data_IF_500641696299
#
_entry.id   IF_500641696299
#
_cell.length_a   1.000
_cell.length_b   1.000
_cell.length_c   1.000
_cell.angle_alpha   90.00
_cell.angle_beta   90.00
_cell.angle_gamma   90.00
#
_symmetry.space_group_name_H-M   'P 1'
#
loop_
_entity.id
_entity.type
_entity.pdbx_description
1 polymer ?
#
# COMPACT_ATOMS: atom_id res chain seq x y z
N UNK A 1 -5.92 -16.45 -1.28
CA UNK A 1 -7.10 -15.77 -1.43
C UNK A 1 -6.83 -14.61 -2.82
N UNK A 2 -7.18 -14.80 -3.51
CA UNK A 2 -7.02 -13.44 -4.30
C UNK A 2 -7.82 -12.45 -3.99
N UNK A 3 -7.58 -10.78 -4.37
CA UNK A 3 -7.82 -10.01 -3.74
C UNK A 3 -7.99 -9.27 -4.87
N UNK A 4 -9.55 -9.38 -5.67
CA UNK A 4 -9.81 -8.38 -6.59
C UNK A 4 -9.62 -6.87 -6.34
N UNK A 5 -8.90 -6.38 -7.46
CA UNK A 5 -8.65 -4.74 -7.33
C UNK A 5 -9.58 -4.58 -7.60
N UNK A 6 -10.02 -3.15 -7.18
CA UNK A 6 -11.57 -2.27 -7.59
C UNK A 6 -11.06 -1.30 -8.61
N UNK A 7 -12.10 -0.62 -9.49
CA UNK A 7 -11.80 0.07 -10.44
C UNK A 7 -11.70 1.38 -10.10
N UNK A 8 -12.49 1.72 -8.63
CA UNK A 8 -12.71 2.83 -8.52
C UNK A 8 -13.41 2.84 -6.43
N UNK A 9 -12.58 3.91 -5.80
CA UNK A 9 -13.47 4.05 -4.71
C UNK A 9 -13.08 5.44 -4.26
N UNK A 10 -14.14 6.33 -4.33
CA UNK A 10 -14.43 7.14 -3.72
C UNK A 10 -14.16 8.02 -2.09
N UNK A 11 -13.12 9.11 -2.03
CA UNK A 11 -12.30 9.27 -0.91
C UNK A 11 -13.28 10.61 -1.15
N UNK A 12 -13.23 11.53 0.32
CA UNK A 12 -12.52 13.31 0.60
C UNK A 12 -11.59 13.42 -0.30
N UNK A 13 -11.77 14.64 -0.93
CA UNK A 13 -10.54 15.45 -1.74
C UNK A 13 -9.82 14.50 -2.29
N UNK A 14 -10.09 13.23 -2.60
CA UNK A 14 -9.12 11.89 -3.29
C UNK A 14 -9.50 10.80 -3.86
N UNK A 15 -9.19 9.95 -4.90
CA UNK A 15 -9.61 8.74 -5.41
C UNK A 15 -8.81 7.44 -5.38
N UNK A 16 -9.26 6.72 -4.79
CA UNK A 16 -7.91 5.21 -4.97
C UNK A 16 -8.82 4.62 -6.13
N UNK A 17 -8.08 4.76 -7.09
CA UNK A 17 -7.97 4.44 -8.45
C UNK A 17 -7.10 3.28 -9.18
N UNK A 18 -7.44 2.27 -10.26
CA UNK A 18 -5.92 1.58 -10.68
C UNK A 18 -5.05 2.40 -11.21
N UNK A 19 -3.84 2.03 -11.14
CA UNK A 19 -2.82 2.67 -12.10
C UNK A 19 -2.93 2.80 -13.64
N UNK A 20 -2.76 3.97 -14.03
CA UNK A 20 -2.38 4.06 -15.27
C UNK A 20 -1.31 4.73 -15.86
N UNK A 21 -1.32 4.35 -17.22
CA UNK A 21 0.41 5.13 -17.49
C UNK A 21 0.78 6.03 -17.28
N UNK A 22 -0.29 7.36 -17.17
CA UNK A 22 -0.42 8.69 -17.12
C UNK A 22 0.44 8.70 -15.37
N UNK A 23 0.40 7.93 -14.51
CA UNK A 23 1.03 7.53 -13.12
C UNK A 23 2.69 7.59 -13.39
N UNK A 24 3.06 6.96 -14.63
CA UNK A 24 4.62 6.69 -14.79
C UNK A 24 5.50 7.89 -14.24
N UNK A 25 5.31 8.92 -15.02
CA UNK A 25 6.88 9.72 -14.25
C UNK A 25 6.29 10.20 -13.04
N UNK A 26 5.45 10.20 -12.04
CA UNK A 26 4.92 11.13 -10.72
C UNK A 26 5.21 9.46 -9.97
N UNK A 27 5.06 8.24 -10.17
CA UNK A 27 5.53 7.15 -9.72
C UNK A 27 7.00 7.13 -9.16
N UNK A 28 7.77 7.14 -10.93
CA UNK A 28 9.38 6.84 -10.78
C UNK A 28 10.16 7.90 -10.40
N UNK A 29 9.58 9.30 -10.18
CA UNK A 29 10.15 10.79 -9.26
C UNK A 29 10.01 9.95 -8.13
N UNK A 30 8.84 9.45 -7.43
CA UNK A 30 8.26 9.26 -6.36
C UNK A 30 9.59 7.79 -5.74
N UNK A 31 10.01 6.93 -6.61
CA UNK A 31 10.53 5.47 -5.55
C UNK A 31 12.15 5.77 -6.38
N UNK A 32 12.52 6.98 -6.97
CA UNK A 32 13.76 7.91 -7.06
C UNK A 32 14.25 8.78 -6.18
N UNK A 33 13.33 9.16 -5.33
CA UNK A 33 13.35 10.17 -4.06
C UNK A 33 14.19 9.09 -3.03
N UNK A 34 15.23 8.91 -2.46
CA UNK A 34 15.77 8.45 -1.62
C UNK A 34 14.95 8.96 0.01
N UNK A 35 14.70 10.08 0.41
CA UNK A 35 13.95 10.58 1.37
C UNK A 35 12.54 10.14 1.17
N UNK A 36 11.48 10.16 0.30
CA UNK A 36 10.39 9.47 0.21
C UNK A 36 10.66 7.71 0.18
N UNK A 37 11.43 7.27 -0.15
CA UNK A 37 11.56 5.97 0.14
C UNK A 37 12.57 5.45 1.22
N UNK A 38 13.19 6.48 2.10
CA UNK A 38 14.07 5.88 3.37
C UNK A 38 13.26 4.72 4.09
N UNK A 39 12.20 4.64 4.00
CA UNK A 39 11.69 3.73 4.98
C UNK A 39 10.59 2.32 4.49
N UNK A 40 11.33 2.35 3.12
CA UNK A 40 10.84 1.31 2.00
C UNK A 40 11.70 0.35 1.78
N UNK A 41 11.24 -0.92 2.14
CA UNK A 41 12.19 -1.69 1.47
C UNK A 41 12.48 -1.93 0.13
N UNK A 42 12.48 -1.32 -1.10
CA UNK A 42 12.67 -1.30 -2.31
C UNK A 42 14.34 -1.76 -2.90
N UNK A 43 13.92 -2.88 -3.87
CA UNK A 43 15.95 -3.15 -4.65
C UNK A 43 16.52 -1.83 -5.29
N UNK A 44 17.29 -1.93 -5.21
CA UNK A 44 18.37 -0.80 -5.93
C UNK A 44 17.84 -0.88 -7.56
N UNK A 45 17.41 -1.78 -8.14
CA UNK A 45 16.77 -1.60 -9.41
C UNK A 45 15.53 -1.05 -9.22
N UNK A 46 15.02 -1.36 -8.76
CA UNK A 46 13.27 -1.05 -8.33
C UNK A 46 13.30 0.85 -7.92
N UNK A 47 14.80 1.15 -7.53
CA UNK A 47 14.80 2.75 -7.36
C UNK A 47 15.06 3.48 -8.44
N UNK A 48 15.50 2.86 -9.34
CA UNK A 48 15.82 4.00 -10.48
C UNK A 48 14.84 3.83 -11.61
N UNK A 49 14.79 5.23 -12.66
CA UNK A 49 13.61 5.38 -13.12
C UNK A 49 12.77 4.33 -14.54
N UNK A 50 13.93 3.56 -14.94
CA UNK A 50 13.12 1.89 -15.80
C UNK A 50 12.77 1.53 -15.15
N UNK A 51 13.37 0.85 -13.75
CA UNK A 51 12.86 -0.02 -12.64
C UNK A 51 11.47 0.23 -12.02
N UNK A 52 11.25 1.43 -11.95
CA UNK A 52 10.08 2.24 -11.13
C UNK A 52 8.91 2.20 -12.36
N UNK A 53 9.39 2.49 -13.69
CA UNK A 53 8.43 2.42 -14.59
C UNK A 53 7.90 1.19 -15.30
N UNK A 54 9.00 -0.17 -14.82
CA UNK A 54 8.67 -1.51 -15.40
C UNK A 54 7.96 -2.18 -14.25
N UNK A 55 7.95 -1.08 -13.01
CA UNK A 55 7.04 -2.34 -12.27
C UNK A 55 5.85 -1.64 -11.77
N UNK A 56 5.45 -0.48 -12.82
CA UNK A 56 4.42 0.09 -12.22
C UNK A 56 3.69 -0.09 -13.86
N UNK A 57 4.07 -0.59 -14.46
CA UNK A 57 3.41 -1.06 -15.91
C UNK A 57 3.61 -2.55 -15.83
N UNK A 58 4.11 -3.58 -15.05
CA UNK A 58 3.47 -5.21 -14.57
C UNK A 58 2.33 -4.59 -13.91
N UNK A 59 2.13 -4.03 -12.75
CA UNK A 59 0.56 -3.88 -12.08
C UNK A 59 -0.50 -3.44 -12.93
N UNK A 60 -0.19 -2.11 -14.20
CA UNK A 60 -1.26 -2.21 -14.72
C UNK A 60 -1.26 -3.41 -15.46
N UNK A 61 -0.40 -4.16 -16.20
CA UNK A 61 -1.37 -5.26 -17.38
C UNK A 61 -1.28 -6.61 -16.41
N UNK A 62 -1.63 -7.16 -15.09
CA UNK A 62 -2.29 -7.85 -14.16
C UNK A 62 -3.44 -7.13 -14.09
N UNK A 63 -3.76 -6.13 -14.59
CA UNK A 63 -5.40 -5.81 -13.81
C UNK A 63 -6.24 -6.86 -14.63
N UNK A 64 -7.23 -6.88 -13.92
CA UNK A 64 -8.37 -8.27 -14.42
C UNK A 64 -7.84 -9.69 -14.97
N UNK A 65 -6.99 -9.84 -15.02
CA UNK A 65 -6.07 -11.30 -15.42
C UNK A 65 -5.68 -12.13 -14.09
N UNK A 66 -5.43 -13.53 -13.85
CA UNK A 66 -5.18 -14.61 -12.64
C UNK A 66 -4.20 -13.77 -11.62
N UNK A 67 -3.18 -12.96 -12.25
CA UNK A 67 -1.98 -12.59 -11.54
C UNK A 67 -2.36 -10.84 -11.18
N UNK A 68 -3.89 -10.27 -10.96
CA UNK A 68 -4.17 -9.65 -10.38
C UNK A 68 -3.44 -8.90 -9.54
N UNK A 69 -2.99 -7.89 -8.79
CA UNK A 69 -2.59 -7.54 -7.91
C UNK A 69 -3.47 -6.01 -7.45
N UNK A 70 -3.51 -6.30 -5.88
CA UNK A 70 -4.12 -4.96 -5.71
C UNK A 70 -3.36 -3.97 -4.88
N UNK A 71 -3.43 -2.93 -6.06
CA UNK A 71 -2.74 -1.72 -6.02
C UNK A 71 -3.12 -0.78 -6.67
N UNK A 72 -3.54 0.38 -5.86
CA UNK A 72 -4.60 1.58 -6.10
C UNK A 72 -3.64 2.77 -6.22
N UNK A 73 -3.61 3.56 -6.97
CA UNK A 73 -3.10 5.24 -6.96
C UNK A 73 -4.11 5.94 -5.99
N UNK A 74 -3.10 6.85 -5.11
CA UNK A 74 -4.19 7.74 -4.36
C UNK A 74 -4.24 8.87 -5.71
N UNK A 75 -5.24 9.60 -5.89
CA UNK A 75 -5.27 10.61 -6.81
C UNK A 75 -5.98 11.98 -6.28
N UNK A 76 -5.38 12.81 -6.67
CA UNK A 76 -5.95 14.31 -6.41
C UNK A 76 -8.05 13.83 -7.13
N UNK A 77 -8.52 14.27 -6.21
CA UNK A 77 -9.68 14.00 -6.94
C UNK A 77 -10.25 15.73 -7.71
N UNK A 78 -9.69 16.33 -8.00
CA UNK A 78 -9.96 17.81 -8.58
C UNK A 78 -9.31 17.65 -9.99
N UNK A 79 -8.06 17.15 -9.76
CA UNK A 79 -7.02 16.98 -11.43
C UNK A 79 -6.80 15.94 -11.80
N UNK A 80 -7.04 14.94 -10.88
CA UNK A 80 -6.81 13.42 -11.15
C UNK A 80 -4.88 13.01 -11.14
N UNK A 81 -4.45 14.04 -10.46
CA UNK A 81 -2.80 13.48 -10.24
C UNK A 81 -2.58 12.98 -9.16
N UNK A 82 -1.04 12.14 -9.37
CA UNK A 82 -0.94 10.59 -8.86
C UNK A 82 -0.38 11.65 -7.41
N UNK A 83 -1.00 11.38 -6.07
CA UNK A 83 -0.58 11.78 -4.54
C UNK A 83 -0.23 10.42 -3.73
N UNK A 84 0.17 9.02 -4.40
CA UNK A 84 0.70 8.14 -3.59
C UNK A 84 0.07 6.93 -4.73
N UNK A 85 0.62 5.98 -3.59
CA UNK A 85 -0.24 4.46 -3.89
C UNK A 85 -0.64 3.86 -2.34
N UNK A 86 -1.33 3.40 -2.68
CA UNK A 86 -2.15 1.92 -1.57
C UNK A 86 -2.73 0.53 -2.10
N UNK A 87 -2.10 -0.20 -1.35
CA UNK A 87 -2.77 -1.46 -1.89
C UNK A 87 -2.57 -3.04 -0.49
N UNK A 88 -2.35 -3.76 -1.35
CA UNK A 88 -2.68 -5.32 0.06
C UNK A 88 -2.22 -6.30 -0.99
N UNK A 89 -1.29 -7.62 0.20
CA UNK A 89 -1.37 -8.58 -0.77
C UNK A 89 -1.89 -9.36 0.59
N UNK A 90 -2.61 -10.65 0.07
CA UNK A 90 -3.13 -11.98 0.91
C UNK A 90 -1.56 -12.33 1.51
N UNK A 91 -1.55 -12.87 2.48
CA UNK A 91 -0.28 -13.45 3.20
C UNK A 91 -0.53 -15.26 3.08
N UNK A 92 0.36 -15.83 3.80
CA UNK A 92 0.45 -17.22 3.87
C UNK A 92 -0.61 -17.97 5.01
N UNK A 93 -1.47 -16.53 5.85
CA UNK A 93 -2.19 -16.88 7.02
C UNK A 93 -3.58 -17.04 6.19
N UNK A 94 -4.71 -17.72 6.26
CA UNK A 94 -5.44 -17.69 5.69
C UNK A 94 -6.59 -16.23 6.64
N UNK A 95 -7.62 -15.60 5.54
CA UNK A 95 -7.95 -14.55 6.03
C UNK A 95 -6.85 -13.25 6.41
N UNK A 96 -5.65 -13.14 5.95
CA UNK A 96 -5.32 -12.15 6.79
C UNK A 96 -4.29 -11.28 5.77
N UNK A 97 -4.80 -10.09 5.58
CA UNK A 97 -3.73 -8.91 4.33
C UNK A 97 -3.15 -8.18 4.73
N UNK A 98 -1.88 -8.26 4.24
CA UNK A 98 -1.08 -7.53 4.08
C UNK A 98 -1.31 -6.15 3.32
N UNK A 99 -0.93 -4.99 4.12
CA UNK A 99 -1.15 -3.36 3.65
C UNK A 99 0.00 -2.74 3.50
N UNK A 100 0.52 -1.83 2.11
CA UNK A 100 1.07 -0.78 1.93
C UNK A 100 0.28 0.34 1.33
N UNK A 101 1.04 1.42 2.23
CA UNK A 101 0.75 2.63 1.73
C UNK A 101 1.85 3.61 1.58
N UNK A 102 1.64 4.80 0.71
CA UNK A 102 2.75 5.74 0.27
C UNK A 102 2.03 7.00 -0.32
N UNK A 103 2.80 7.96 0.03
CA UNK A 103 2.08 9.82 -0.16
C UNK A 103 3.37 10.19 -0.65
N UNK A 104 3.36 11.04 -1.51
CA UNK A 104 4.71 11.74 -1.86
C UNK A 104 4.64 12.97 -0.97
N UNK A 105 6.04 13.58 -1.00
CA UNK A 105 6.23 14.30 -0.02
C UNK A 105 5.46 15.27 0.35
N UNK A 106 5.06 16.03 -0.70
CA UNK A 106 4.41 17.44 -1.35
C UNK A 106 3.02 17.24 -0.77
N UNK A 107 2.51 15.93 -0.55
CA UNK A 107 1.18 15.77 -0.25
C UNK A 107 0.98 15.18 1.29
N UNK A 108 2.01 15.05 1.85
CA UNK A 108 2.11 14.55 3.43
C UNK A 108 1.40 15.34 3.76
N UNK A 109 0.79 15.58 5.46
CA UNK A 109 0.22 16.17 6.47
C UNK A 109 -0.87 16.26 6.32
N UNK A 110 -1.78 15.90 4.96
CA UNK A 110 -2.76 16.40 4.47
C UNK A 110 -3.93 15.14 5.16
N UNK A 111 -3.57 14.65 5.85
CA UNK A 111 -4.46 13.26 6.18
C UNK A 111 -4.49 12.55 5.36
N UNK A 112 -4.23 12.42 3.76
CA UNK A 112 -3.94 11.75 3.00
C UNK A 112 -3.81 9.96 2.98
N UNK A 113 -2.83 10.02 4.05
CA UNK A 113 -2.54 8.24 4.44
C UNK A 113 -3.79 7.28 5.07
N UNK A 114 -3.73 8.41 6.18
CA UNK A 114 -4.85 7.63 6.78
C UNK A 114 -6.40 7.84 6.14
N UNK A 115 -6.87 8.39 5.22
CA UNK A 115 -7.92 8.34 4.57
C UNK A 115 -8.05 7.35 3.53
N UNK A 116 -6.96 7.29 2.83
CA UNK A 116 -6.65 6.29 1.79
C UNK A 116 -6.88 4.43 2.77
N UNK A 117 -5.98 4.43 3.63
CA UNK A 117 -6.15 3.68 3.90
C UNK A 117 -7.15 3.04 5.07
N UNK A 118 -7.89 4.03 5.23
CA UNK A 118 -9.59 3.55 6.10
C UNK A 118 -10.62 3.01 4.65
N UNK A 119 -10.23 3.83 3.69
CA UNK A 119 -10.72 3.16 2.33
C UNK A 119 -10.46 2.68 1.87
N UNK A 120 -9.29 1.65 1.82
CA UNK A 120 -8.63 0.51 1.66
C UNK A 120 -9.47 -0.37 2.29
N UNK A 121 -9.29 -0.17 4.14
CA UNK A 121 -9.56 -1.23 4.75
C UNK A 121 -11.18 -1.67 4.76
N UNK A 122 -11.64 -0.56 4.54
CA UNK A 122 -13.37 -0.75 4.10
C UNK A 122 -13.94 -1.32 2.99
N UNK A 123 -12.78 -1.46 2.22
CA UNK A 123 -12.87 -2.45 1.10
C UNK A 123 -12.48 -3.70 1.55
N UNK A 124 -11.43 -3.89 2.05
CA UNK A 124 -11.12 -5.40 2.66
C UNK A 124 -12.08 -5.86 3.46
N UNK A 125 -12.50 -5.52 4.40
CA UNK A 125 -13.47 -6.02 5.30
C UNK A 125 -14.77 -6.21 4.46
N UNK A 126 -15.10 -5.64 3.50
CA UNK A 126 -16.04 -6.42 2.67
C UNK A 126 -15.85 -7.32 1.35
N UNK A 127 -14.83 -7.83 1.70
CA UNK A 127 -14.48 -9.14 0.96
C UNK A 127 -14.52 -10.34 1.86
N UNK A 128 -15.20 -11.30 1.04
CA UNK A 128 -15.49 -12.79 1.84
C UNK A 128 -14.37 -13.39 2.67
N UNK A 129 -13.86 -13.72 3.29
CA UNK A 129 -12.82 -14.47 4.12
C UNK A 129 -11.49 -13.64 4.59
N UNK A 130 -12.07 -12.43 3.94
CA UNK A 130 -11.10 -11.45 5.02
C UNK A 130 -11.68 -11.12 6.60
N UNK A 131 -10.83 -11.30 7.74
CA UNK A 131 -10.75 -11.12 9.44
C UNK A 131 -9.80 -9.87 9.35
N UNK A 132 -8.71 -10.24 9.01
CA UNK A 132 -7.76 -9.26 9.75
C UNK A 132 -6.97 -8.36 8.60
N UNK A 133 -6.29 -7.31 9.00
CA UNK A 133 -5.51 -6.56 8.22
C UNK A 133 -4.02 -6.39 9.11
N UNK A 134 -2.80 -6.52 8.25
CA UNK A 134 -1.96 -6.22 9.08
C UNK A 134 -0.67 -5.62 8.43
N UNK A 135 0.10 -4.44 8.88
CA UNK A 135 1.31 -3.56 8.42
C UNK A 135 2.61 -3.68 9.22
N UNK A 136 3.32 -3.94 8.46
CA UNK A 136 4.62 -3.90 9.23
C UNK A 136 5.14 -2.93 8.95
N UNK A 137 6.20 -1.65 10.06
CA UNK A 137 6.29 -0.35 9.74
C UNK A 137 8.10 -0.61 10.20
N UNK A 138 9.39 0.31 8.97
CA UNK A 138 10.03 0.12 9.51
C UNK A 138 10.38 1.10 11.04
N UNK A 139 11.49 0.87 11.60
CA UNK A 139 11.81 0.96 12.84
C UNK A 139 11.99 2.98 12.58
N UNK A 140 11.49 3.58 13.46
CA UNK A 140 11.63 4.96 13.23
C UNK A 140 10.65 5.77 12.28
N UNK A 141 9.70 5.18 11.54
CA UNK A 141 8.97 5.48 10.41
C UNK A 141 7.43 6.60 11.85
N UNK A 142 7.79 6.95 12.44
CA UNK A 142 6.84 7.46 13.12
C UNK A 142 5.59 8.37 12.12
N UNK A 143 5.35 8.90 11.13
CA UNK A 143 4.14 8.86 10.67
C UNK A 143 3.76 7.63 10.28
N UNK A 144 4.16 6.57 10.01
CA UNK A 144 3.05 5.52 9.64
C UNK A 144 2.48 4.67 10.83
N UNK A 145 3.06 4.92 12.25
CA UNK A 145 3.02 4.45 13.41
C UNK A 145 1.72 5.25 13.42
N UNK A 146 1.62 6.71 13.39
CA UNK A 146 0.36 7.44 13.89
C UNK A 146 -0.82 7.05 12.59
N UNK A 147 -0.69 6.68 11.67
CA UNK A 147 -1.62 6.37 10.95
C UNK A 147 -2.32 5.42 11.06
N UNK A 148 -1.46 4.54 11.57
CA UNK A 148 -2.23 2.67 12.06
C UNK A 148 -2.78 2.87 13.05
N UNK A 149 -2.17 4.03 14.54
CA UNK A 149 -3.15 3.93 15.96
C UNK A 149 -4.03 4.75 15.42
N UNK A 150 -4.50 6.25 14.46
CA UNK A 150 -5.41 6.47 14.37
C UNK A 150 -6.82 5.54 14.04
N UNK A 151 -6.20 4.36 13.24
CA UNK A 151 -7.10 3.03 12.16
C UNK A 151 -7.48 1.96 12.97
N UNK A 152 -6.84 2.26 14.80
CA UNK A 152 -7.53 1.05 15.45
C UNK A 152 -6.48 -0.18 15.63
N UNK A 153 -5.72 0.37 14.90
CA UNK A 153 -4.60 -1.27 15.07
C UNK A 153 -3.75 -1.10 16.13
N UNK A 154 -3.76 -2.56 16.41
CA UNK A 154 -2.95 -3.01 17.26
C UNK A 154 -1.36 -3.39 17.32
N UNK A 155 -0.24 -2.56 18.03
CA UNK A 155 1.25 -3.53 17.82
C UNK A 155 1.21 -4.79 18.29
N UNK A 156 1.56 -5.86 17.62
CA UNK A 156 2.25 -7.08 17.85
C UNK A 156 3.62 -7.30 18.15
N UNK A 157 4.27 -6.16 18.20
CA UNK A 157 5.91 -6.45 18.67
C UNK A 157 6.87 -5.95 17.94
N UNK A 158 7.91 -6.56 17.66
CA UNK A 158 8.79 -6.27 16.64
C UNK A 158 9.17 -7.67 15.58
N UNK A 159 9.60 -7.36 14.92
CA UNK A 159 9.29 -7.79 13.27
C UNK A 159 10.46 -7.99 12.55
N UNK A 160 11.38 -8.94 12.06
CA UNK A 160 12.41 -8.96 11.14
C UNK A 160 11.74 -10.08 10.53
N UNK A 161 11.89 -9.44 8.92
CA UNK A 161 11.82 -10.02 7.68
C UNK A 161 13.29 -10.22 6.87
N UNK A 162 13.48 -11.21 6.46
CA UNK A 162 14.56 -11.45 5.26
C UNK A 162 14.31 -11.14 4.55
N UNK A 163 14.97 -10.96 3.31
CA UNK A 163 15.01 -10.55 1.83
C UNK A 163 14.58 -12.29 1.02
N UNK A 164 13.42 -12.25 0.83
CA UNK A 164 12.80 -13.24 -0.07
C UNK A 164 12.80 -12.78 -1.27
N UNK A 165 13.91 -13.69 -2.40
CA UNK A 165 13.81 -13.84 -3.84
C UNK A 165 12.56 -13.75 -4.48
N UNK A 166 12.15 -12.90 -5.05
CA UNK A 166 10.92 -13.09 -6.12
C UNK A 166 10.86 -11.84 -6.76
N UNK A 167 10.00 -11.39 -7.91
CA UNK A 167 9.65 -10.21 -8.62
C UNK A 167 9.67 -8.94 -7.81
N UNK A 168 8.80 -9.44 -6.80
CA UNK A 168 8.42 -8.28 -5.59
C UNK A 168 10.00 -8.57 -4.55
N UNK A 169 10.84 -8.80 -4.87
CA UNK A 169 12.01 -9.18 -3.53
C UNK A 169 12.29 -7.34 -2.81
N UNK A 170 11.22 -7.79 -1.56
CA UNK A 170 12.01 -6.53 -0.63
C UNK A 170 13.21 -6.83 0.20
N UNK A 171 13.98 -6.11 0.25
CA UNK A 171 15.05 -6.39 0.83
C UNK A 171 14.44 -6.32 2.72
N UNK A 172 15.87 -6.71 3.32
CA UNK A 172 15.33 -7.13 4.83
C UNK A 172 14.74 -6.18 5.56
N UNK A 173 13.64 -5.87 6.10
CA UNK A 173 12.57 -5.07 7.04
C UNK A 173 12.93 -5.56 8.66
N UNK A 174 13.55 -4.62 9.62
CA UNK A 174 13.66 -4.50 11.04
C UNK A 174 12.93 -3.33 11.28
N UNK A 175 11.43 -3.59 12.23
CA UNK A 175 10.59 -3.17 12.84
C UNK A 175 9.64 -3.48 13.70
N UNK A 176 8.23 -3.01 13.22
CA UNK A 176 7.03 -3.70 14.39
C UNK A 176 5.91 -3.89 13.14
N UNK A 177 4.82 -5.22 13.85
CA UNK A 177 3.54 -5.68 13.26
C UNK A 177 2.99 -4.71 13.53
N UNK A 178 2.15 -4.26 13.20
CA UNK A 178 0.65 -3.92 13.59
C UNK A 178 -0.67 -4.75 13.01
N UNK A 179 -1.46 -5.03 13.93
CA UNK A 179 -2.87 -5.71 13.03
C UNK A 179 -4.33 -4.99 13.18
N UNK A 180 -4.98 -5.51 12.92
CA UNK A 180 -6.69 -4.53 12.96
C UNK A 180 -7.49 -5.65 12.60
N UNK A 181 -8.22 -6.63 13.43
CA UNK A 181 -9.20 -7.29 13.06
C UNK A 181 -10.66 -7.11 12.17
N UNK A 182 -11.31 -7.38 11.89
CA UNK A 182 -12.62 -6.89 11.22
C UNK A 182 -13.33 -6.70 12.82
N UNK A 183 -14.29 -5.91 12.49
CA UNK A 183 -15.09 -5.91 13.52
C UNK A 183 -15.98 -6.59 13.61
N UNK A 184 -16.18 -7.76 15.23
CA UNK A 184 -17.03 -8.64 15.07
C UNK A 184 -18.44 -7.99 14.50
N UNK A 185 -19.00 -8.54 13.46
CA UNK A 185 -20.30 -8.18 13.54
C UNK A 185 -21.32 -8.59 14.57
N UNK A 186 -21.78 -8.08 15.42
CA UNK A 186 -22.63 -8.58 16.45
C UNK A 186 -24.07 -8.82 15.73
N UNK A 187 -23.72 -10.22 15.64
CA UNK A 187 -24.79 -11.03 14.69
C UNK A 187 -26.14 -11.60 15.72
#
# INVERSE_FOLDING_TARGET
MPLPCPDLLPGEGFTLRRHRPADREAFAAFLTDPEATRHMAFTADQKTAQGARSMLDHVISAYGTEHEVLSLTIADAADDSYLGSVGGTATGTDGVVEIYYTVVPAAQGRGLATGAVRLLLAYLFSLEGVTSVRADVTAGNRPSVRVLEKLGFRDLGPVERTAEGGELAHDALTGRRYVRDADASEG
#
